data_IF_475378673675
#
_entry.id   IF_475378673675
#
_cell.length_a   1.000
_cell.length_b   1.000
_cell.length_c   1.000
_cell.angle_alpha   90.00
_cell.angle_beta   90.00
_cell.angle_gamma   90.00
#
_symmetry.space_group_name_H-M   'P 1'
#
loop_
_entity.id
_entity.type
_entity.pdbx_description
1 polymer ?
#
# COMPACT_ATOMS: atom_id res chain seq x y z
N UNK A 1 57.53 63.30 13.51
CA UNK A 1 56.64 62.79 12.80
C UNK A 1 56.87 61.97 12.18
N UNK A 2 56.36 60.84 13.10
CA UNK A 2 56.48 59.26 12.53
C UNK A 2 55.52 57.91 12.07
N UNK A 3 55.75 57.90 10.68
CA UNK A 3 55.03 56.93 9.80
C UNK A 3 55.01 55.63 10.10
N UNK A 4 53.53 55.25 10.52
CA UNK A 4 52.88 54.34 11.03
C UNK A 4 52.92 53.50 9.88
N UNK A 5 54.08 52.49 9.77
CA UNK A 5 53.62 51.17 8.36
C UNK A 5 52.51 50.42 9.03
N UNK A 6 51.46 50.34 8.29
CA UNK A 6 50.18 49.21 8.25
C UNK A 6 51.00 48.12 7.70
N UNK A 7 51.56 46.82 8.14
CA UNK A 7 51.15 45.64 7.24
C UNK A 7 50.47 44.90 7.46
N UNK A 8 49.85 44.98 6.30
CA UNK A 8 48.42 44.06 6.53
C UNK A 8 48.30 42.83 5.69
N UNK A 9 48.20 41.78 6.72
CA UNK A 9 48.28 40.40 6.39
C UNK A 9 47.29 40.00 5.80
N UNK A 10 47.33 39.33 4.67
CA UNK A 10 45.88 38.95 3.86
C UNK A 10 46.39 37.65 4.46
N UNK A 11 45.47 36.78 5.54
CA UNK A 11 45.07 34.94 5.52
C UNK A 11 44.45 35.07 4.69
N UNK A 12 45.32 34.04 3.91
CA UNK A 12 44.55 33.14 2.73
C UNK A 12 43.78 32.10 3.65
N UNK A 13 42.83 32.17 3.76
CA UNK A 13 41.74 31.01 4.09
C UNK A 13 41.56 30.02 3.06
N UNK A 14 42.54 29.13 2.61
CA UNK A 14 42.26 28.03 2.03
C UNK A 14 41.17 27.05 2.75
N UNK A 15 39.92 27.03 1.82
CA UNK A 15 38.72 26.24 2.12
C UNK A 15 39.01 25.19 1.63
N UNK A 16 39.28 24.43 2.53
CA UNK A 16 39.58 22.56 2.63
C UNK A 16 38.63 22.13 1.75
N UNK A 17 38.64 22.01 0.31
CA UNK A 17 37.53 21.40 -0.26
C UNK A 17 37.87 20.11 0.03
N UNK A 18 36.75 19.38 0.97
CA UNK A 18 36.64 18.27 1.33
C UNK A 18 35.94 17.04 0.17
N UNK A 19 37.21 16.45 0.10
CA UNK A 19 37.14 14.93 -0.78
C UNK A 19 35.22 14.83 -1.02
N UNK A 20 34.62 15.52 -1.74
CA UNK A 20 33.25 14.82 -2.19
C UNK A 20 32.80 14.41 -3.25
N UNK A 21 32.28 13.86 -3.56
CA UNK A 21 31.94 13.42 -5.34
C UNK A 21 31.18 14.72 -5.27
N UNK A 22 31.39 15.12 -6.59
CA UNK A 22 30.33 16.58 -6.80
C UNK A 22 29.10 15.67 -8.01
N UNK A 23 28.23 15.65 -7.82
CA UNK A 23 27.37 15.33 -8.89
C UNK A 23 26.61 16.38 -9.87
N UNK A 24 26.12 15.58 -11.29
CA UNK A 24 26.00 17.04 -12.04
C UNK A 24 24.64 17.09 -11.92
N UNK A 25 23.85 16.18 -11.56
CA UNK A 25 22.18 16.18 -10.90
C UNK A 25 22.22 15.09 -9.69
N UNK A 26 20.81 15.13 -8.68
CA UNK A 26 21.07 13.91 -7.78
C UNK A 26 19.54 13.56 -7.68
N UNK A 27 18.95 13.89 -8.64
CA UNK A 27 17.53 13.11 -9.00
C UNK A 27 17.37 13.73 -10.42
N UNK A 28 16.34 12.85 -10.60
CA UNK A 28 16.44 11.99 -12.55
C UNK A 28 14.78 11.99 -12.66
N UNK A 29 13.77 12.75 -13.50
CA UNK A 29 12.63 12.25 -13.69
C UNK A 29 12.27 11.52 -15.19
N UNK A 30 12.01 10.32 -15.23
CA UNK A 30 11.84 9.19 -16.37
C UNK A 30 10.45 10.01 -17.23
N UNK A 31 9.66 10.94 -16.31
CA UNK A 31 8.41 11.24 -16.77
C UNK A 31 7.32 9.66 -17.42
N UNK A 32 6.34 9.99 -18.18
CA UNK A 32 6.04 8.63 -18.26
C UNK A 32 6.35 7.06 -19.14
N UNK A 33 6.58 6.51 -18.18
CA UNK A 33 7.10 5.17 -18.79
C UNK A 33 6.17 4.45 -18.90
N UNK A 34 6.08 3.25 -20.25
CA UNK A 34 5.12 2.13 -20.24
C UNK A 34 5.56 1.31 -19.58
N UNK A 35 5.26 0.14 -19.18
CA UNK A 35 5.46 -1.18 -18.44
C UNK A 35 5.79 -2.47 -19.35
N UNK A 36 5.83 -1.99 -20.55
CA UNK A 36 6.04 -3.05 -22.07
C UNK A 36 7.59 -2.59 -22.48
N UNK A 37 7.72 -1.95 -22.02
CA UNK A 37 9.43 -1.03 -22.59
C UNK A 37 10.13 -1.60 -22.00
N UNK A 38 9.75 -2.22 -20.69
CA UNK A 38 10.35 -2.89 -19.80
C UNK A 38 11.48 -2.26 -18.89
N UNK A 39 12.70 -2.20 -18.17
CA UNK A 39 13.75 -1.49 -17.48
C UNK A 39 13.96 -0.47 -18.27
N UNK A 40 13.80 0.59 -17.52
CA UNK A 40 14.10 2.00 -17.46
C UNK A 40 15.75 2.24 -16.87
N UNK A 41 16.73 3.22 -17.31
CA UNK A 41 17.96 3.21 -16.99
C UNK A 41 18.41 5.06 -16.88
N UNK A 42 18.85 5.52 -16.00
CA UNK A 42 19.58 6.66 -15.95
C UNK A 42 21.11 6.23 -15.27
N UNK A 43 22.22 7.30 -16.23
CA UNK A 43 23.52 7.65 -15.48
C UNK A 43 23.66 8.67 -14.57
N UNK A 44 23.99 8.61 -13.29
CA UNK A 44 23.97 9.65 -13.06
C UNK A 44 25.62 10.23 -12.81
N UNK A 45 25.79 11.07 -13.42
CA UNK A 45 26.97 11.83 -13.76
C UNK A 45 28.29 12.01 -11.91
N UNK A 46 29.14 11.97 -11.80
CA UNK A 46 29.80 12.36 -11.14
C UNK A 46 31.42 12.60 -10.91
N UNK A 47 32.35 13.38 -10.47
CA UNK A 47 33.43 13.72 -10.48
C UNK A 47 33.89 14.37 -9.24
N UNK A 48 35.28 13.48 -8.68
CA UNK A 48 35.58 14.12 -7.73
C UNK A 48 36.36 15.31 -7.59
N UNK A 49 35.91 16.37 -7.37
CA UNK A 49 37.02 17.76 -7.27
C UNK A 49 37.58 17.48 -5.92
N UNK A 50 37.31 16.57 -4.96
CA UNK A 50 38.54 16.96 -4.27
C UNK A 50 39.80 16.69 -4.30
N UNK A 51 40.86 16.82 -3.20
CA UNK A 51 42.27 16.49 -3.31
C UNK A 51 42.35 14.76 -3.28
N UNK A 52 41.63 14.57 -2.35
CA UNK A 52 41.89 13.31 -1.67
C UNK A 52 41.24 11.74 -2.60
N UNK A 53 41.18 10.69 -3.03
CA UNK A 53 40.63 9.42 -3.60
C UNK A 53 39.50 9.33 -2.38
N UNK A 54 38.27 9.36 -3.14
CA UNK A 54 36.69 8.85 -2.51
C UNK A 54 36.67 6.93 -2.72
N UNK A 55 36.53 6.50 -1.87
CA UNK A 55 35.78 5.29 -1.75
C UNK A 55 34.71 4.94 -1.56
N UNK A 56 33.68 4.03 -2.60
CA UNK A 56 32.70 4.56 -2.69
C UNK A 56 32.21 2.46 -1.61
N UNK A 57 31.78 2.36 -0.46
CA UNK A 57 31.68 1.40 0.36
C UNK A 57 30.96 0.38 0.19
N UNK A 58 29.22 1.06 -0.19
CA UNK A 58 28.08 0.82 -1.20
C UNK A 58 26.94 1.43 -1.81
N UNK A 59 26.42 1.02 -2.36
CA UNK A 59 25.17 1.50 -2.34
C UNK A 59 24.02 0.65 -1.94
N UNK A 60 22.48 1.35 -1.67
CA UNK A 60 21.66 1.06 -1.39
C UNK A 60 20.59 1.65 -2.04
N UNK A 61 19.53 1.06 -2.25
CA UNK A 61 18.28 1.22 -2.63
C UNK A 61 16.76 1.17 -1.40
N UNK A 62 16.18 2.27 -2.03
CA UNK A 62 15.21 1.89 -1.31
C UNK A 62 13.54 0.60 -1.18
N UNK A 63 13.93 0.51 -2.34
CA UNK A 63 13.26 -0.96 -3.08
C UNK A 63 14.08 -2.04 -3.44
N UNK A 64 13.86 -3.71 -3.62
CA UNK A 64 14.30 -4.31 -5.23
C UNK A 64 13.83 -4.23 -6.42
N UNK A 65 12.88 -2.92 -6.19
CA UNK A 65 12.67 -2.68 -8.32
C UNK A 65 13.83 -1.77 -9.02
N UNK A 66 14.82 -1.28 -7.91
CA UNK A 66 15.87 -0.49 -8.18
C UNK A 66 17.37 -1.06 -7.89
N UNK A 67 17.73 -1.02 -9.01
CA UNK A 67 19.35 -1.19 -8.93
C UNK A 67 20.38 0.00 -9.06
N UNK A 68 21.35 0.09 -8.39
CA UNK A 68 22.33 1.02 -8.84
C UNK A 68 23.89 0.21 -8.79
N UNK A 69 24.68 0.61 -9.89
CA UNK A 69 26.13 -0.12 -10.25
C UNK A 69 26.75 0.94 -10.26
N UNK A 70 28.08 1.15 -9.95
CA UNK A 70 29.16 1.68 -10.08
C UNK A 70 29.94 1.15 -10.91
N UNK A 71 31.11 1.24 -11.41
CA UNK A 71 32.30 0.66 -12.37
C UNK A 71 33.46 0.85 -11.47
N UNK A 72 33.69 1.97 -10.75
CA UNK A 72 34.74 2.13 -9.97
C UNK A 72 34.44 2.05 -8.54
N UNK A 73 35.18 1.47 -7.54
CA UNK A 73 34.69 2.10 -6.69
C UNK A 73 35.37 2.69 -5.35
N UNK A 74 37.06 3.16 -6.37
CA UNK A 74 38.02 3.95 -5.87
C UNK A 74 38.10 4.78 -7.10
N UNK A 75 37.29 6.31 -6.79
CA UNK A 75 37.73 7.14 -7.44
C UNK A 75 38.76 8.59 -7.17
N UNK A 76 39.74 8.75 -8.10
CA UNK A 76 41.22 9.35 -7.49
C UNK A 76 40.52 10.71 -7.55
N UNK A 77 41.78 11.86 -7.13
CA UNK A 77 40.98 13.07 -7.01
C UNK A 77 41.36 13.51 -9.57
N UNK A 78 40.29 14.42 -9.31
CA UNK A 78 40.29 14.72 -10.67
C UNK A 78 38.91 13.81 -11.69
N UNK A 79 39.24 12.29 -11.54
CA UNK A 79 38.49 11.37 -12.37
C UNK A 79 36.86 12.07 -12.04
N UNK A 80 36.69 11.38 -13.37
CA UNK A 80 34.82 11.71 -12.93
C UNK A 80 34.12 10.24 -13.92
N UNK A 81 32.92 9.58 -13.05
CA UNK A 81 32.55 8.22 -13.53
C UNK A 81 30.93 8.89 -13.83
N UNK A 82 30.10 7.72 -13.35
CA UNK A 82 28.78 7.90 -13.61
C UNK A 82 28.26 6.42 -12.56
N UNK A 83 27.13 6.38 -11.82
CA UNK A 83 26.30 5.29 -11.38
C UNK A 83 25.24 5.00 -12.04
N UNK A 84 25.34 3.78 -12.61
CA UNK A 84 24.30 3.80 -13.47
C UNK A 84 22.94 3.16 -13.06
N UNK A 85 21.80 4.00 -12.54
CA UNK A 85 20.67 3.61 -11.71
C UNK A 85 19.21 2.85 -12.58
N UNK A 86 18.68 1.82 -12.53
CA UNK A 86 18.14 0.85 -13.53
C UNK A 86 16.53 1.22 -12.46
N UNK A 87 15.75 0.80 -12.96
CA UNK A 87 14.13 0.75 -12.43
C UNK A 87 13.45 -0.64 -13.42
N UNK A 88 12.60 -1.37 -12.53
CA UNK A 88 11.76 -2.23 -13.53
C UNK A 88 10.22 -1.79 -13.11
N UNK A 89 9.69 -1.12 -14.02
CA UNK A 89 8.28 -0.89 -13.83
C UNK A 89 7.53 -2.41 -13.48
N UNK A 90 8.02 -3.16 -13.82
CA UNK A 90 6.67 -4.66 -14.03
C UNK A 90 5.73 -4.08 -12.59
N UNK A 91 4.74 -4.99 -12.70
CA UNK A 91 3.75 -4.94 -11.79
C UNK A 91 3.62 -3.64 -10.78
N UNK A 92 4.42 -2.30 -10.74
CA UNK A 92 4.30 -0.94 -10.39
C UNK A 92 3.57 0.17 -10.84
N UNK A 93 2.48 0.06 -11.71
CA UNK A 93 1.44 0.75 -12.12
C UNK A 93 1.48 2.11 -11.38
N UNK A 94 1.27 3.46 -12.09
CA UNK A 94 1.15 5.14 -11.36
C UNK A 94 2.49 5.17 -10.94
N UNK A 95 2.56 6.84 -10.03
CA UNK A 95 3.75 7.31 -9.49
C UNK A 95 4.55 6.68 -8.90
N UNK A 96 5.63 6.71 -9.19
CA UNK A 96 6.86 6.17 -8.00
C UNK A 96 7.88 7.20 -7.85
N UNK A 97 8.46 7.21 -6.82
CA UNK A 97 9.84 8.26 -6.38
C UNK A 97 10.93 7.31 -5.39
N UNK A 98 11.77 6.89 -6.01
CA UNK A 98 12.56 5.80 -5.51
C UNK A 98 14.32 6.55 -4.94
N UNK A 99 14.67 6.16 -4.22
CA UNK A 99 16.11 6.72 -3.38
C UNK A 99 16.86 5.82 -3.31
N UNK A 100 17.97 6.28 -4.08
CA UNK A 100 19.29 5.21 -3.88
C UNK A 100 20.09 6.09 -2.88
N UNK A 101 20.75 5.50 -1.94
CA UNK A 101 22.17 6.41 -1.24
C UNK A 101 23.51 5.38 -1.68
N UNK A 102 24.43 6.53 -2.09
CA UNK A 102 26.04 6.16 -1.92
C UNK A 102 26.52 6.76 -0.99
N UNK A 103 27.46 5.22 -0.27
CA UNK A 103 28.32 5.50 0.95
C UNK A 103 29.53 5.48 0.79
N UNK A 104 30.14 6.49 0.78
CA UNK A 104 31.44 6.52 0.95
C UNK A 104 32.37 6.60 2.42
N UNK A 105 33.41 6.74 2.48
CA UNK A 105 34.06 7.54 3.22
C UNK A 105 34.23 8.30 3.89
N UNK A 106 33.71 9.41 3.10
CA UNK A 106 33.53 10.87 3.01
C UNK A 106 32.27 11.20 3.45
N UNK A 107 30.82 10.07 3.07
CA UNK A 107 29.55 10.90 3.71
C UNK A 107 28.43 9.56 2.70
N UNK A 108 27.61 9.95 2.87
CA UNK A 108 26.47 9.65 2.13
C UNK A 108 25.74 10.72 1.48
N UNK A 109 25.46 9.94 -0.44
CA UNK A 109 24.60 10.99 -0.88
C UNK A 109 23.63 10.56 -1.60
N UNK A 110 21.93 10.94 -1.17
CA UNK A 110 21.24 10.44 -1.93
C UNK A 110 20.91 11.03 -3.19
N UNK A 111 20.51 10.02 -4.31
CA UNK A 111 20.50 10.13 -5.50
C UNK A 111 18.33 9.81 -5.40
N UNK A 112 18.28 10.24 -6.10
CA UNK A 112 16.51 10.41 -6.54
C UNK A 112 16.15 9.70 -8.29
N UNK A 113 15.42 9.37 -8.37
CA UNK A 113 14.65 8.71 -9.28
C UNK A 113 13.08 9.06 -9.32
N UNK A 114 12.44 9.36 -10.08
CA UNK A 114 11.06 9.54 -9.96
C UNK A 114 10.61 9.24 -11.61
N UNK A 115 8.85 9.28 -11.73
CA UNK A 115 8.50 8.84 -12.48
C UNK A 115 6.75 8.40 -12.66
N UNK A 116 6.51 8.34 -13.27
CA UNK A 116 4.52 7.25 -13.63
C UNK A 116 5.08 6.31 -14.74
N UNK A 117 4.60 4.87 -13.91
CA UNK A 117 4.22 3.92 -14.98
C UNK A 117 3.29 3.62 -15.15
N UNK A 118 2.91 3.72 -16.45
CA UNK A 118 1.72 3.28 -17.28
C UNK A 118 1.54 1.57 -17.42
N UNK A 119 0.41 0.89 -17.00
CA UNK A 119 0.11 -0.14 -16.31
C UNK A 119 -0.16 -1.12 -18.09
N UNK A 120 0.22 -1.73 -18.74
CA UNK A 120 -0.07 -2.81 -19.78
C UNK A 120 -0.87 -4.53 -19.44
N UNK A 121 -1.35 -4.78 -20.61
CA UNK A 121 -1.61 -6.53 -20.82
C UNK A 121 -1.90 -7.10 -19.09
N UNK A 122 -0.86 -7.78 -18.82
CA UNK A 122 -1.56 -9.08 -17.57
C UNK A 122 -1.68 -7.94 -16.35
N UNK A 123 -0.82 -6.95 -16.10
CA UNK A 123 -0.79 -6.13 -15.41
C UNK A 123 -2.12 -5.22 -14.57
N UNK A 124 -2.85 -4.86 -15.86
CA UNK A 124 -4.17 -4.45 -16.09
C UNK A 124 -4.89 -5.27 -15.01
N UNK A 125 -5.27 -6.43 -15.66
CA UNK A 125 -6.01 -7.57 -14.99
C UNK A 125 -5.59 -7.83 -13.49
N UNK A 126 -4.77 -7.74 -13.12
CA UNK A 126 -4.04 -8.68 -11.99
C UNK A 126 -4.13 -7.50 -11.25
N UNK A 127 -3.72 -6.39 -11.04
CA UNK A 127 -4.05 -4.99 -10.55
C UNK A 127 -5.51 -4.46 -9.97
N UNK A 128 -5.86 -4.53 -11.28
CA UNK A 128 -7.28 -4.15 -11.46
C UNK A 128 -8.39 -4.57 -11.89
N UNK A 129 -8.70 -6.13 -10.50
CA UNK A 129 -9.71 -6.65 -11.46
C UNK A 129 -10.84 -6.43 -11.54
N UNK A 130 -11.68 -5.38 -10.78
CA UNK A 130 -12.82 -4.96 -10.78
C UNK A 130 -13.12 -3.86 -12.01
N UNK A 131 -14.09 -4.69 -12.59
CA UNK A 131 -14.46 -3.50 -13.83
C UNK A 131 -15.77 -2.80 -13.15
N UNK A 132 -16.03 -1.87 -13.74
CA UNK A 132 -16.88 -0.66 -13.62
C UNK A 132 -16.80 -0.20 -14.69
N UNK A 133 -17.82 -0.23 -15.86
CA UNK A 133 -17.91 1.04 -16.80
C UNK A 133 -16.99 0.77 -17.41
N UNK A 134 -16.09 1.90 -17.88
CA UNK A 134 -14.52 2.22 -18.78
C UNK A 134 -13.62 2.28 -17.45
N UNK A 135 -13.89 2.15 -16.37
CA UNK A 135 -13.05 2.29 -15.40
C UNK A 135 -12.64 0.52 -14.84
N UNK A 136 -10.95 0.11 -14.27
CA UNK A 136 -10.97 -0.66 -13.43
C UNK A 136 -10.14 -0.36 -12.40
N UNK A 137 -10.58 -0.99 -11.14
CA UNK A 137 -10.63 -1.46 -9.86
C UNK A 137 -9.82 -1.81 -9.21
N UNK A 138 -8.91 -1.69 -8.45
CA UNK A 138 -8.07 -2.49 -7.16
C UNK A 138 -9.02 -3.11 -6.74
N UNK A 139 -10.59 -2.26 -5.83
CA UNK A 139 -11.36 -3.37 -5.62
C UNK A 139 -12.67 -2.33 -5.67
N UNK A 140 -13.86 -3.07 -5.47
CA UNK A 140 -14.80 -2.30 -5.14
C UNK A 140 -15.49 -2.20 -3.39
N UNK A 141 -14.70 -2.43 -2.89
CA UNK A 141 -15.24 -2.37 -1.06
C UNK A 141 -13.99 -1.53 -0.43
N UNK A 142 -13.62 -0.73 -0.11
CA UNK A 142 -12.81 0.24 0.37
C UNK A 142 -13.06 0.26 1.68
N UNK A 143 -11.84 -0.52 2.50
CA UNK A 143 -12.07 -1.04 3.50
C UNK A 143 -11.48 0.12 4.81
N UNK A 144 -12.36 0.66 5.55
CA UNK A 144 -11.90 1.85 6.26
C UNK A 144 -11.13 1.59 8.08
N UNK A 145 -11.57 0.24 8.02
CA UNK A 145 -11.20 -0.28 9.43
C UNK A 145 -12.28 0.39 10.42
N UNK A 146 -11.38 0.14 11.61
CA UNK A 146 -12.04 0.89 13.18
C UNK A 146 -11.68 2.34 12.87
N UNK A 147 -12.75 3.52 13.11
CA UNK A 147 -12.82 4.34 13.53
C UNK A 147 -13.61 4.45 14.65
N UNK A 148 -13.07 5.04 15.96
CA UNK A 148 -13.20 6.21 16.98
C UNK A 148 -14.64 7.23 16.77
N UNK A 149 -15.47 7.09 17.60
CA UNK A 149 -15.96 7.97 17.34
C UNK A 149 -15.69 9.57 17.52
N UNK A 150 -15.77 10.36 17.03
CA UNK A 150 -15.22 11.62 17.12
C UNK A 150 -14.44 11.59 16.14
N UNK A 151 -13.75 10.62 15.38
CA UNK A 151 -12.58 10.64 14.54
C UNK A 151 -13.43 9.93 12.92
N UNK A 152 -12.21 10.64 12.11
CA UNK A 152 -11.80 10.16 10.67
C UNK A 152 -10.76 9.22 10.57
N UNK A 153 -11.00 8.63 9.49
CA UNK A 153 -9.90 7.91 8.83
C UNK A 153 -10.56 7.65 7.74
N UNK A 154 -9.22 7.24 6.87
CA UNK A 154 -9.11 7.29 4.88
C UNK A 154 -8.83 5.89 4.58
N UNK A 155 -9.05 5.57 3.45
CA UNK A 155 -8.65 4.81 2.97
C UNK A 155 -9.00 5.06 1.28
N UNK A 156 -7.95 4.33 0.45
CA UNK A 156 -8.05 4.65 -1.18
C UNK A 156 -8.29 3.60 -2.38
N UNK A 157 -9.13 3.66 -2.88
CA UNK A 157 -9.33 2.58 -4.08
C UNK A 157 -8.53 3.47 -5.23
N UNK A 158 -7.26 2.55 -6.42
CA UNK A 158 -6.76 3.11 -7.47
C UNK A 158 -7.69 2.62 -8.35
N UNK A 159 -7.96 3.51 -9.51
CA UNK A 159 -8.81 3.35 -10.56
C UNK A 159 -7.47 3.57 -11.66
N UNK A 160 -7.70 2.50 -13.07
CA UNK A 160 -7.18 2.66 -13.83
C UNK A 160 -8.46 3.23 -15.27
N UNK A 161 -7.72 3.84 -16.12
CA UNK A 161 -9.29 4.34 -17.08
C UNK A 161 -8.45 3.35 -18.30
N UNK A 162 -9.37 2.48 -18.19
CA UNK A 162 -9.50 0.89 -19.55
C UNK A 162 -10.32 1.47 -21.17
N UNK A 163 -10.70 2.95 -20.94
CA UNK A 163 -11.75 3.25 -21.85
C UNK A 163 -10.67 4.24 -22.93
N UNK A 164 -11.30 4.30 -24.40
CA UNK A 164 -10.75 4.99 -24.90
C UNK A 164 -10.90 6.72 -25.08
N UNK A 165 -11.74 6.83 -24.17
CA UNK A 165 -12.53 8.99 -24.17
C UNK A 165 -11.45 8.95 -22.41
N UNK A 166 -11.40 9.86 -22.21
CA UNK A 166 -11.44 10.60 -21.26
C UNK A 166 -12.23 10.73 -20.28
N UNK A 167 -12.20 10.22 -19.06
CA UNK A 167 -13.56 10.49 -18.09
C UNK A 167 -13.51 11.47 -16.95
N UNK A 168 -14.33 12.34 -16.89
CA UNK A 168 -15.18 13.19 -15.73
C UNK A 168 -15.51 12.38 -14.83
N UNK A 169 -14.78 12.35 -13.19
CA UNK A 169 -15.05 11.21 -12.81
C UNK A 169 -16.33 12.51 -11.55
N UNK A 170 -17.16 11.92 -10.82
CA UNK A 170 -18.33 12.36 -9.83
C UNK A 170 -18.93 11.44 -9.01
N UNK A 171 -18.58 11.91 -7.68
CA UNK A 171 -19.28 10.76 -6.90
C UNK A 171 -20.40 11.63 -5.99
N UNK A 172 -21.39 10.39 -5.33
CA UNK A 172 -22.91 11.03 -5.09
C UNK A 172 -22.34 9.49 -3.41
N UNK A 173 -22.89 10.13 -2.44
CA UNK A 173 -23.13 9.66 -1.36
C UNK A 173 -24.38 10.11 -0.53
N UNK A 174 -25.06 9.12 0.25
CA UNK A 174 -26.39 9.71 0.96
C UNK A 174 -25.83 9.91 2.34
N UNK A 175 -24.55 9.48 3.01
CA UNK A 175 -24.04 9.44 4.07
C UNK A 175 -23.35 10.31 4.48
N UNK A 176 -23.91 11.44 4.83
CA UNK A 176 -23.02 12.84 5.20
C UNK A 176 -21.33 11.98 5.87
N UNK A 177 -21.32 11.47 6.84
CA UNK A 177 -20.08 10.70 7.26
C UNK A 177 -19.10 10.69 6.17
N UNK A 178 -19.44 10.20 4.81
CA UNK A 178 -18.63 9.88 3.92
C UNK A 178 -18.18 10.89 3.06
N UNK A 179 -17.01 11.50 2.96
CA UNK A 179 -16.32 12.44 2.11
C UNK A 179 -15.62 11.71 0.87
N UNK A 180 -15.40 11.73 -0.33
CA UNK A 180 -14.65 11.49 -1.52
C UNK A 180 -13.68 12.44 -2.13
N UNK A 181 -12.81 12.27 -2.56
CA UNK A 181 -11.66 12.86 -2.78
C UNK A 181 -10.89 12.05 -4.15
N UNK A 182 -10.76 12.58 -5.25
CA UNK A 182 -9.99 12.01 -6.84
C UNK A 182 -8.78 12.65 -6.69
N UNK A 183 -7.56 12.04 -6.88
CA UNK A 183 -6.10 12.83 -6.86
C UNK A 183 -6.38 13.88 -8.28
N UNK A 184 -6.97 13.06 -9.37
CA UNK A 184 -7.36 13.79 -10.39
C UNK A 184 -8.74 13.33 -10.85
N UNK A 185 -9.87 14.36 -11.20
CA UNK A 185 -11.08 14.42 -11.57
C UNK A 185 -11.18 13.72 -12.94
N UNK A 186 -10.62 14.07 -13.80
CA UNK A 186 -10.22 14.32 -14.80
C UNK A 186 -8.68 12.91 -15.30
N UNK A 187 -9.40 11.63 -15.86
CA UNK A 187 -8.57 10.78 -15.99
C UNK A 187 -8.51 10.71 -17.32
N UNK A 188 -7.05 10.69 -18.31
CA UNK A 188 -7.26 10.19 -19.62
C UNK A 188 -7.24 9.22 -19.94
N UNK A 189 -7.60 8.47 -21.48
CA UNK A 189 -7.01 7.05 -21.63
C UNK A 189 -5.82 6.49 -20.83
N UNK A 190 -5.72 5.09 -19.94
CA UNK A 190 -4.67 4.48 -19.31
C UNK A 190 -3.75 5.66 -18.73
N UNK A 191 -4.69 6.20 -18.37
CA UNK A 191 -4.41 6.83 -16.60
C UNK A 191 -5.12 6.45 -15.66
N UNK A 192 -4.11 6.60 -14.20
CA UNK A 192 -4.48 6.22 -12.80
C UNK A 192 -5.11 7.41 -12.23
N UNK A 193 -6.00 7.45 -11.52
CA UNK A 193 -6.05 8.06 -10.46
C UNK A 193 -6.63 7.16 -9.16
N UNK A 194 -6.57 8.13 -7.80
CA UNK A 194 -7.04 7.65 -6.84
C UNK A 194 -8.21 8.25 -6.01
N UNK A 195 -9.01 7.30 -5.58
CA UNK A 195 -9.90 7.44 -4.41
C UNK A 195 -9.95 7.77 -3.25
N UNK A 196 -9.42 8.85 -2.52
CA UNK A 196 -9.11 8.83 -1.32
C UNK A 196 -10.94 8.92 -0.57
N UNK A 197 -11.31 8.04 0.08
CA UNK A 197 -12.62 7.81 0.94
C UNK A 197 -12.35 7.68 2.24
N UNK A 198 -12.98 9.19 3.08
CA UNK A 198 -12.93 9.31 3.97
C UNK A 198 -14.13 8.68 4.97
N UNK A 199 -14.47 8.26 5.87
CA UNK A 199 -15.21 7.90 6.51
C UNK A 199 -15.04 8.96 8.17
N UNK A 200 -15.90 10.15 8.75
CA UNK A 200 -15.74 10.82 9.83
C UNK A 200 -17.24 9.96 10.22
N UNK A 201 -16.92 9.73 11.70
CA UNK A 201 -17.67 8.77 12.91
C UNK A 201 -17.93 9.89 13.66
N UNK A 202 -19.32 10.23 13.67
CA UNK A 202 -19.91 11.18 15.00
C UNK A 202 -19.16 10.74 16.30
N UNK A 203 -19.74 11.78 16.67
CA UNK A 203 -19.34 11.15 18.66
C UNK A 203 -20.33 10.21 19.34
N UNK A 204 -22.23 10.82 18.81
CA UNK A 204 -23.02 10.13 18.76
C UNK A 204 -23.00 9.10 18.20
N UNK A 205 -22.66 8.53 17.20
CA UNK A 205 -22.56 7.22 16.41
C UNK A 205 -22.76 6.32 17.31
N UNK A 206 -23.68 4.96 16.69
CA UNK A 206 -23.63 4.06 17.21
C UNK A 206 -22.24 3.02 17.18
N UNK A 207 -21.84 2.20 18.12
CA UNK A 207 -20.71 1.29 17.88
C UNK A 207 -21.02 0.39 16.85
N UNK A 208 -19.99 -0.35 15.99
CA UNK A 208 -20.44 -0.91 15.14
C UNK A 208 -20.15 -1.01 13.74
N UNK A 209 -20.94 -2.01 12.62
CA UNK A 209 -20.57 -1.74 11.63
C UNK A 209 -21.27 -0.53 10.69
N UNK A 210 -20.65 -0.23 9.96
CA UNK A 210 -21.18 1.30 9.07
C UNK A 210 -20.62 0.71 7.67
N UNK A 211 -21.61 0.18 6.65
CA UNK A 211 -21.80 -0.28 5.14
C UNK A 211 -22.04 1.11 4.39
N UNK A 212 -21.78 1.70 3.28
CA UNK A 212 -21.61 2.75 2.82
C UNK A 212 -21.77 2.63 1.28
N UNK A 213 -22.56 2.87 0.37
CA UNK A 213 -22.97 2.82 -1.03
C UNK A 213 -22.07 4.37 -1.52
N UNK A 214 -21.22 4.19 -2.26
CA UNK A 214 -20.51 5.40 -3.00
C UNK A 214 -20.85 5.23 -4.64
N UNK A 215 -22.31 5.77 -4.94
CA UNK A 215 -21.82 6.09 -5.93
C UNK A 215 -20.77 6.88 -6.94
N UNK A 216 -20.28 6.18 -8.07
CA UNK A 216 -19.66 6.75 -8.88
C UNK A 216 -20.06 6.99 -10.57
N UNK A 217 -19.52 8.00 -10.89
CA UNK A 217 -20.41 8.55 -11.95
C UNK A 217 -18.87 8.87 -13.03
N UNK A 218 -19.35 8.60 -14.85
CA UNK A 218 -18.39 9.35 -15.51
C UNK A 218 -19.41 9.95 -16.42
N UNK A 219 -18.77 11.01 -16.99
CA UNK A 219 -19.02 11.85 -18.01
C UNK A 219 -20.46 11.89 -18.05
N UNK A 220 -21.08 12.10 -16.86
CA UNK A 220 -22.67 12.09 -16.56
C UNK A 220 -23.11 11.01 -16.38
N UNK A 221 -22.51 9.68 -16.51
CA UNK A 221 -23.77 8.27 -16.46
C UNK A 221 -22.91 7.77 -15.52
N UNK A 222 -23.73 7.00 -14.84
CA UNK A 222 -23.32 5.79 -13.86
C UNK A 222 -22.65 4.82 -14.10
N UNK A 223 -21.52 4.69 -13.53
CA UNK A 223 -20.35 3.85 -13.53
C UNK A 223 -20.80 2.20 -13.13
N UNK A 224 -21.02 2.57 -12.04
CA UNK A 224 -21.36 1.76 -10.41
C UNK A 224 -21.18 2.27 -9.23
N UNK A 225 -20.81 1.38 -8.01
CA UNK A 225 -20.92 1.41 -6.46
C UNK A 225 -19.61 1.30 -6.10
N UNK A 226 -18.98 1.61 -5.24
CA UNK A 226 -17.92 1.71 -4.13
C UNK A 226 -18.71 1.13 -2.77
N UNK A 227 -18.56 -0.02 -2.19
CA UNK A 227 -18.73 0.43 -0.76
C UNK A 227 -17.95 0.71 0.34
N UNK A 228 -17.67 1.79 1.25
CA UNK A 228 -17.04 1.87 2.10
C UNK A 228 -17.44 0.86 3.08
N UNK A 229 -16.58 0.68 4.00
CA UNK A 229 -16.94 -0.15 5.11
C UNK A 229 -16.05 0.41 6.07
N UNK A 230 -16.63 0.79 7.42
CA UNK A 230 -15.67 1.28 8.59
C UNK A 230 -16.58 0.14 9.89
N UNK A 231 -16.23 0.29 10.72
CA UNK A 231 -16.43 -0.26 12.08
C UNK A 231 -16.12 1.06 12.78
N UNK A 232 -17.40 1.36 13.24
CA UNK A 232 -16.94 2.76 14.96
C UNK A 232 -16.86 1.86 15.86
N UNK A 233 -16.12 2.55 16.51
CA UNK A 233 -15.67 1.81 18.04
C UNK A 233 -15.44 2.99 19.01
N UNK A 234 -15.72 2.79 20.35
CA UNK A 234 -15.86 4.08 21.49
C UNK A 234 -14.95 4.78 21.11
N UNK A 235 -15.03 6.06 21.72
CA UNK A 235 -14.22 7.14 21.88
C UNK A 235 -13.25 7.18 22.54
N UNK A 236 -13.70 6.65 23.62
CA UNK A 236 -13.46 6.77 25.10
C UNK A 236 -12.91 4.86 25.30
N UNK A 237 -11.62 4.27 24.66
CA UNK A 237 -11.52 2.79 24.97
C UNK A 237 -11.43 3.11 27.25
N UNK A 238 -10.69 3.90 27.50
CA UNK A 238 -10.12 3.69 28.52
C UNK A 238 -11.31 3.96 29.39
N UNK A 239 -12.77 4.11 28.93
CA UNK A 239 -13.78 4.45 30.08
C UNK A 239 -14.68 3.19 29.69
N UNK A 240 -14.38 1.99 29.00
CA UNK A 240 -15.00 0.55 28.89
C UNK A 240 -14.72 0.05 29.81
N UNK A 241 -15.22 -0.21 31.11
CA UNK A 241 -15.44 -1.34 31.94
C UNK A 241 -14.69 -2.86 31.17
N UNK A 242 -13.53 -2.68 30.52
CA UNK A 242 -12.65 -3.97 29.65
C UNK A 242 -13.14 -5.76 30.81
N UNK A 243 -13.50 -4.79 32.36
CA UNK A 243 -13.75 -6.42 33.24
C UNK A 243 -15.45 -7.31 33.13
N UNK A 244 -15.72 -6.30 32.45
CA UNK A 244 -16.90 -6.81 32.43
C UNK A 244 -17.81 -6.87 30.65
N UNK A 245 -16.32 -6.38 29.74
CA UNK A 245 -16.46 -6.37 28.42
C UNK A 245 -16.56 -7.82 27.62
N UNK A 246 -17.40 -7.91 26.64
CA UNK A 246 -16.64 -8.60 25.62
C UNK A 246 -15.88 -9.17 25.14
N UNK A 247 -15.10 -10.36 25.30
CA UNK A 247 -13.65 -10.47 24.78
C UNK A 247 -13.59 -12.13 24.08
N UNK A 248 -13.20 -11.59 22.51
CA UNK A 248 -13.58 -12.13 21.22
C UNK A 248 -11.51 -13.52 21.99
N UNK A 249 -11.65 -14.37 21.53
CA UNK A 249 -10.35 -15.45 21.27
C UNK A 249 -10.69 -15.85 20.53
N UNK A 250 -9.51 -15.52 19.71
CA UNK A 250 -9.34 -16.82 18.12
C UNK A 250 -8.60 -17.74 18.73
N UNK A 251 -9.30 -19.45 18.20
CA UNK A 251 -7.80 -20.29 17.99
C UNK A 251 -6.76 -20.70 17.11
N UNK A 252 -7.21 -19.56 16.08
CA UNK A 252 -5.84 -19.60 14.52
C UNK A 252 -6.20 -18.15 13.75
N UNK A 253 -5.25 -18.01 13.53
CA UNK A 253 -5.46 -16.26 13.06
C UNK A 253 -5.06 -16.64 11.62
N UNK A 254 -4.82 -17.58 11.17
CA UNK A 254 -4.21 -18.44 9.25
C UNK A 254 -5.00 -19.82 9.11
N UNK A 255 -5.79 -19.71 8.21
CA UNK A 255 -6.34 -20.91 7.75
C UNK A 255 -5.90 -21.36 6.49
N UNK A 256 -4.93 -22.78 6.33
CA UNK A 256 -4.18 -23.18 5.22
C UNK A 256 -4.74 -24.43 4.37
N UNK A 257 -5.45 -24.18 3.23
CA UNK A 257 -6.03 -24.93 2.32
C UNK A 257 -5.08 -25.77 1.25
N UNK A 258 -3.91 -25.93 1.82
CA UNK A 258 -3.24 -26.73 1.30
C UNK A 258 -3.46 -28.08 1.10
N UNK A 259 -3.49 -29.18 0.26
CA UNK A 259 -3.31 -28.67 -0.99
C UNK A 259 -5.12 -27.88 -1.28
N UNK A 260 -4.43 -27.22 -2.44
CA UNK A 260 -5.76 -26.75 -3.44
C UNK A 260 -6.58 -27.71 -4.44
N UNK A 261 -7.12 -28.43 -4.39
CA UNK A 261 -7.75 -29.18 -5.73
C UNK A 261 -8.62 -28.37 -6.37
N UNK A 262 -9.49 -29.33 -7.07
CA UNK A 262 -10.33 -28.92 -8.15
C UNK A 262 -11.94 -28.69 -7.48
N UNK A 263 -12.39 -28.91 -6.16
CA UNK A 263 -13.44 -29.14 -5.27
C UNK A 263 -13.47 -27.92 -4.53
N UNK A 264 -14.89 -27.18 -3.91
CA UNK A 264 -14.81 -26.43 -2.34
C UNK A 264 -14.09 -27.25 -1.47
N UNK A 265 -13.30 -26.43 -0.92
CA UNK A 265 -12.89 -26.55 0.20
C UNK A 265 -13.48 -25.86 1.61
N UNK A 266 -13.46 -26.32 2.82
CA UNK A 266 -14.37 -25.65 3.94
C UNK A 266 -13.25 -25.88 5.36
N UNK A 267 -12.96 -24.95 5.87
CA UNK A 267 -12.01 -24.65 6.77
C UNK A 267 -13.52 -24.16 7.92
N UNK A 268 -12.84 -24.21 9.45
CA UNK A 268 -13.34 -23.94 10.17
C UNK A 268 -12.25 -23.07 11.55
N UNK A 269 -12.42 -21.77 11.75
CA UNK A 269 -11.90 -21.38 12.79
C UNK A 269 -12.95 -21.44 14.15
N UNK A 270 -12.21 -21.61 15.20
CA UNK A 270 -13.48 -22.02 16.53
C UNK A 270 -13.08 -20.34 17.06
N UNK A 271 -13.87 -20.01 17.75
CA UNK A 271 -13.86 -18.63 18.77
C UNK A 271 -14.75 -18.62 19.28
N UNK A 272 -14.46 -18.20 20.64
CA UNK A 272 -14.90 -17.83 22.05
C UNK A 272 -14.71 -16.61 22.91
N UNK A 273 -15.85 -16.60 23.50
CA UNK A 273 -16.30 -15.55 24.24
C UNK A 273 -15.57 -15.64 25.51
N UNK A 274 -14.42 -15.03 25.84
CA UNK A 274 -13.89 -15.13 26.86
C UNK A 274 -14.21 -13.91 27.99
N UNK A 275 -15.01 -13.04 27.46
CA UNK A 275 -15.62 -12.22 28.27
C UNK A 275 -16.61 -12.11 29.07
N UNK A 276 -17.13 -11.06 29.88
CA UNK A 276 -18.27 -11.02 30.84
C UNK A 276 -19.58 -11.02 30.13
N UNK A 277 -19.88 -10.06 28.95
CA UNK A 277 -20.69 -9.48 28.36
C UNK A 277 -21.31 -10.50 26.86
N UNK A 278 -22.02 -10.38 26.18
CA UNK A 278 -22.57 -10.74 24.71
C UNK A 278 -21.64 -10.63 24.02
N UNK A 279 -20.71 -11.35 23.70
CA UNK A 279 -20.12 -11.04 21.80
C UNK A 279 -20.81 -11.14 20.75
N UNK A 280 -20.87 -9.72 20.15
CA UNK A 280 -21.67 -9.96 18.79
C UNK A 280 -20.50 -9.71 18.10
N UNK A 281 -20.94 -10.95 16.65
CA UNK A 281 -20.02 -10.90 15.49
C UNK A 281 -21.35 -10.12 14.45
N UNK A 282 -21.12 -8.97 14.19
CA UNK A 282 -21.74 -7.60 13.97
C UNK A 282 -21.62 -7.86 12.25
N UNK A 283 -20.62 -8.68 11.53
CA UNK A 283 -20.20 -8.88 10.29
C UNK A 283 -19.16 -9.67 10.46
N UNK A 284 -19.16 -10.28 8.94
CA UNK A 284 -18.09 -10.81 8.17
C UNK A 284 -17.50 -10.51 6.67
N UNK A 285 -16.23 -10.33 6.19
CA UNK A 285 -16.11 -10.09 4.96
C UNK A 285 -14.75 -10.75 4.29
N UNK A 286 -14.63 -10.58 3.30
CA UNK A 286 -13.59 -11.27 2.59
C UNK A 286 -12.99 -10.52 1.43
N UNK A 287 -11.92 -10.32 1.32
CA UNK A 287 -11.22 -9.68 -0.67
C UNK A 287 -11.49 -10.51 -1.30
N UNK A 288 -11.54 -11.55 -1.46
CA UNK A 288 -11.41 -12.62 -2.51
C UNK A 288 -12.85 -13.61 -2.98
N UNK A 289 -13.08 -13.03 -3.89
CA UNK A 289 -14.22 -13.96 -4.81
C UNK A 289 -14.43 -15.23 -4.45
N UNK A 290 -13.23 -16.02 -4.44
CA UNK A 290 -12.51 -17.69 -4.31
C UNK A 290 -13.09 -18.00 -2.90
N UNK A 291 -13.08 -16.56 -2.10
CA UNK A 291 -13.48 -17.04 -0.57
C UNK A 291 -14.46 -16.32 -0.19
N UNK A 292 -15.26 -17.48 0.69
CA UNK A 292 -16.72 -17.13 1.37
C UNK A 292 -16.75 -17.14 2.98
N UNK A 293 -17.20 -16.30 3.53
CA UNK A 293 -17.17 -16.54 4.90
C UNK A 293 -18.65 -16.45 5.68
N UNK A 294 -18.53 -17.88 6.67
CA UNK A 294 -20.31 -17.32 6.93
C UNK A 294 -19.61 -17.68 8.75
N UNK A 295 -20.79 -17.23 9.47
CA UNK A 295 -20.41 -17.19 10.56
C UNK A 295 -21.47 -18.53 11.40
N UNK A 296 -21.56 -19.29 12.38
CA UNK A 296 -22.22 -19.91 13.15
C UNK A 296 -23.24 -19.58 14.14
N UNK A 297 -22.82 -18.25 14.74
CA UNK A 297 -23.73 -18.06 15.52
C UNK A 297 -23.19 -16.36 15.33
N UNK A 298 -24.46 -15.78 15.75
CA UNK A 298 -24.50 -13.87 15.63
C UNK A 298 -24.44 -13.67 17.37
N UNK A 299 -24.60 -14.15 18.26
CA UNK A 299 -24.26 -14.02 19.29
C UNK A 299 -23.26 -14.81 20.17
N UNK A 300 -22.81 -14.80 21.12
CA UNK A 300 -22.14 -15.89 22.00
C UNK A 300 -22.09 -15.65 23.50
N UNK A 301 -22.88 -15.90 24.04
CA UNK A 301 -22.95 -15.42 25.77
C UNK A 301 -21.47 -15.73 26.31
N UNK A 302 -20.67 -15.55 27.35
CA UNK A 302 -20.08 -15.64 28.29
C UNK A 302 -19.42 -17.26 28.28
N UNK A 303 -18.44 -17.82 28.04
CA UNK A 303 -17.91 -19.02 28.27
C UNK A 303 -18.14 -19.78 26.56
N UNK A 304 -18.97 -19.26 25.55
CA UNK A 304 -19.55 -20.16 25.06
C UNK A 304 -18.45 -19.55 23.22
N UNK A 305 -18.59 -20.43 22.74
CA UNK A 305 -17.80 -21.13 21.67
C UNK A 305 -18.67 -21.10 20.09
N UNK A 306 -17.71 -20.45 19.05
CA UNK A 306 -18.97 -20.76 17.90
C UNK A 306 -17.75 -20.94 16.95
N UNK A 307 -18.06 -21.12 15.70
CA UNK A 307 -17.40 -21.23 14.35
C UNK A 307 -17.36 -20.25 13.35
N UNK A 308 -16.36 -19.53 12.50
CA UNK A 308 -15.97 -18.89 11.76
C UNK A 308 -15.93 -20.01 10.59
N UNK A 309 -17.33 -20.25 9.61
CA UNK A 309 -16.59 -21.53 8.20
C UNK A 309 -16.34 -20.53 7.40
N UNK A 310 -14.57 -21.04 6.67
CA UNK A 310 -14.16 -20.04 5.53
C UNK A 310 -14.42 -21.24 4.60
N UNK A 311 -14.82 -21.17 3.29
CA UNK A 311 -15.27 -21.65 2.30
C UNK A 311 -14.02 -21.51 0.74
N UNK A 312 -13.18 -22.22 0.36
CA UNK A 312 -12.05 -21.64 -0.67
C UNK A 312 -13.02 -22.69 -2.07
N UNK A 313 -13.46 -21.77 -3.07
CA UNK A 313 -13.70 -22.08 -4.01
C UNK A 313 -12.67 -22.05 -5.57
N UNK A 314 -12.14 -23.04 -5.82
CA UNK A 314 -10.68 -23.00 -6.92
C UNK A 314 -11.51 -22.65 -8.01
N UNK A 315 -12.59 -22.80 -8.70
CA UNK A 315 -13.42 -21.86 -9.51
C UNK A 315 -12.76 -20.81 -9.95
N UNK A 316 -13.13 -20.03 -8.82
CA UNK A 316 -12.92 -18.56 -9.34
C UNK A 316 -11.57 -18.00 -8.56
N UNK A 317 -10.27 -19.17 -8.33
CA UNK A 317 -9.46 -18.14 -8.22
C UNK A 317 -9.00 -17.79 -9.64
N UNK A 318 -8.15 -16.25 -9.43
CA UNK A 318 -7.46 -16.01 -10.56
C UNK A 318 -6.68 -16.41 -11.52
N UNK A 319 -5.61 -16.94 -10.44
CA UNK A 319 -4.38 -17.94 -11.04
C UNK A 319 -4.50 -19.51 -11.06
N UNK A 320 -5.19 -19.88 -10.46
CA UNK A 320 -5.55 -21.37 -9.86
C UNK A 320 -4.55 -21.94 -8.70
N UNK A 321 -3.51 -21.13 -8.75
CA UNK A 321 -2.20 -21.81 -8.13
C UNK A 321 -1.87 -21.32 -6.49
N UNK A 322 -2.10 -20.22 -5.76
CA UNK A 322 -1.76 -19.48 -4.56
C UNK A 322 -3.01 -18.56 -4.45
N UNK A 323 -3.19 -19.34 -3.36
CA UNK A 323 -4.21 -18.58 -2.53
C UNK A 323 -3.76 -17.46 -1.47
N UNK A 324 -3.47 -16.24 -1.33
CA UNK A 324 -3.15 -15.53 -0.15
C UNK A 324 -3.97 -14.06 -0.15
N UNK A 325 -5.05 -14.56 0.71
CA UNK A 325 -6.18 -13.75 0.84
C UNK A 325 -6.80 -13.49 2.84
N UNK A 326 -7.88 -12.92 2.66
CA UNK A 326 -7.98 -12.30 4.35
C UNK A 326 -9.53 -12.72 4.36
N UNK A 327 -9.96 -12.88 5.63
CA UNK A 327 -11.20 -13.00 5.81
C UNK A 327 -11.10 -11.95 7.09
N UNK A 328 -11.99 -11.36 7.39
CA UNK A 328 -12.21 -10.10 8.27
C UNK A 328 -13.87 -10.59 8.79
N UNK A 329 -13.21 -10.42 10.68
CA UNK A 329 -14.73 -10.25 11.22
C UNK A 329 -14.78 -9.11 12.19
N UNK A 330 -16.24 -8.53 11.97
CA UNK A 330 -16.84 -7.64 13.31
C UNK A 330 -17.53 -7.86 14.41
N UNK A 331 -16.67 -7.15 15.44
CA UNK A 331 -17.26 -7.79 16.48
C UNK A 331 -17.76 -6.21 17.78
N UNK A 332 -18.35 -6.61 18.77
CA UNK A 332 -18.48 -5.48 19.51
C UNK A 332 -17.32 -5.61 20.68
N UNK A 333 -15.95 -6.52 20.88
CA UNK A 333 -14.63 -6.30 21.54
C UNK A 333 -14.54 -5.19 21.41
N UNK A 334 -14.32 -4.47 22.69
CA UNK A 334 -13.67 -3.11 22.48
C UNK A 334 -12.40 -2.87 21.83
N UNK A 335 -11.22 -4.04 22.37
CA UNK A 335 -10.13 -4.52 22.11
C UNK A 335 -9.59 -4.92 20.50
N UNK A 336 -10.77 -5.51 20.40
CA UNK A 336 -10.58 -6.39 18.82
C UNK A 336 -12.25 -6.41 17.78
N UNK A 337 -12.50 -5.34 17.77
CA UNK A 337 -13.34 -4.60 16.92
C UNK A 337 -13.58 -5.12 15.31
N UNK A 338 -12.47 -5.40 14.86
CA UNK A 338 -12.16 -6.18 13.41
C UNK A 338 -10.61 -6.91 14.21
N UNK A 339 -10.87 -8.10 13.43
CA UNK A 339 -10.01 -9.35 13.62
C UNK A 339 -9.70 -10.31 12.17
N UNK A 340 -8.86 -9.85 11.73
CA UNK A 340 -8.44 -10.47 10.48
C UNK A 340 -8.18 -12.36 10.49
N UNK A 341 -8.30 -12.98 10.10
CA UNK A 341 -7.72 -14.60 9.87
C UNK A 341 -7.07 -14.50 8.24
N UNK A 342 -6.04 -14.77 8.31
CA UNK A 342 -5.37 -14.90 6.97
C UNK A 342 -5.63 -16.53 6.34
N UNK A 343 -5.80 -15.82 4.90
CA UNK A 343 -6.41 -17.28 4.28
C UNK A 343 -5.22 -17.93 3.06
N UNK A 344 -4.53 -18.95 2.95
CA UNK A 344 -3.35 -19.25 2.37
C UNK A 344 -4.00 -20.78 1.97
N UNK A 345 -2.67 -20.64 0.44
CA UNK A 345 -2.79 -21.97 0.00
C UNK A 345 -2.52 -22.33 -1.41
N UNK A 346 -1.71 -24.00 -1.57
CA UNK A 346 -0.86 -24.11 -2.78
C UNK A 346 -1.68 -25.17 -3.49
N UNK A 347 -1.53 -25.39 -4.48
CA UNK A 347 -1.90 -26.60 -5.98
C UNK A 347 -1.07 -27.97 -5.42
N UNK A 348 -1.42 -28.53 -5.41
CA UNK A 348 -0.43 -30.09 -5.50
C UNK A 348 0.90 -29.81 -6.37
N UNK A 349 0.36 -29.09 -7.72
CA UNK A 349 1.83 -29.04 -8.55
C UNK A 349 2.64 -28.10 -8.05
N UNK A 350 2.92 -27.17 -6.84
CA UNK A 350 4.07 -26.90 -6.49
C UNK A 350 4.39 -27.22 -5.41
N UNK A 351 4.54 -28.54 -4.45
CA UNK A 351 5.23 -29.65 -4.20
C UNK A 351 6.15 -30.00 -4.48
N UNK A 352 6.07 -30.44 -5.71
CA UNK A 352 7.31 -31.12 -6.52
C UNK A 352 8.63 -30.10 -6.98
N UNK A 353 8.41 -28.47 -6.83
CA UNK A 353 9.38 -28.07 -7.18
C UNK A 353 10.12 -27.94 -5.95
N UNK A 354 10.53 -28.42 -4.46
CA UNK A 354 11.06 -27.99 -3.86
C UNK A 354 11.88 -28.93 -3.31
#
# INVERSE_FOLDING_TARGET
>A
MRRLTMILTAALVAAAASAQLQWEETAWDFGIIKEADGKVAHRFAYRNGGADTVVVKRTSSSCGCTTARLADTEILPGDSGSLLVEFNPSYRPGPFKKHVAVHTDKGTTQLQIAGKVRPEGETVGRIFPEKMGGLRLTSRTAAVGDVRQGHRRQTSVIAYNASRDTLMLAFACSDKRIGVVADSAEVAPGDLTSFSIVFQADSADETGRADTQIAVKANGRSMGVITATAQVVAAHPEKVDYASAPQLRLRADRVDFTPIGTKKIMRSVEIENIGKADLHITGTGTMDDAVAVKKTARCLKPGRKGKICITLDPSKMADGRLLNSSVVIFTNDPLQGTVQIRTVGTTETDKKQK
#
